data_IF_718716598389
#
_entry.id   IF_718716598389
#
_cell.length_a   1.000
_cell.length_b   1.000
_cell.length_c   1.000
_cell.angle_alpha   90.00
_cell.angle_beta   90.00
_cell.angle_gamma   90.00
#
_symmetry.space_group_name_H-M   'P 1'
#
loop_
_entity.id
_entity.type
_entity.pdbx_description
1 polymer ?
#
# COMPACT_ATOMS: atom_id res chain seq x y z
N UNK A 1 -31.41 -50.21 13.15
CA UNK A 1 -31.93 -50.31 11.68
C UNK A 1 -32.13 -48.74 10.76
N UNK A 2 -31.41 -48.07 10.59
CA UNK A 2 -31.62 -46.83 10.22
C UNK A 2 -32.83 -46.44 9.15
N UNK A 3 -33.35 -45.99 8.61
CA UNK A 3 -34.21 -46.02 6.94
C UNK A 3 -33.51 -45.24 6.27
N UNK A 4 -33.57 -45.56 4.83
CA UNK A 4 -32.85 -44.74 4.03
C UNK A 4 -32.73 -43.02 3.38
N UNK A 5 -34.44 -43.06 4.27
CA UNK A 5 -34.73 -41.33 3.77
C UNK A 5 -34.39 -40.56 4.53
N UNK A 6 -33.22 -41.26 5.95
CA UNK A 6 -32.67 -40.26 6.54
C UNK A 6 -31.00 -39.84 6.40
N UNK A 7 -30.70 -40.89 5.36
CA UNK A 7 -28.98 -40.87 4.97
C UNK A 7 -28.92 -40.03 4.01
N UNK A 8 -29.98 -39.58 2.95
CA UNK A 8 -29.70 -38.52 1.90
C UNK A 8 -30.59 -37.23 2.85
N UNK A 9 -31.49 -37.20 3.48
CA UNK A 9 -31.48 -36.07 4.11
C UNK A 9 -30.43 -35.95 4.56
N UNK A 10 -29.78 -36.07 5.47
CA UNK A 10 -28.66 -35.49 6.20
C UNK A 10 -27.45 -35.22 5.59
N UNK A 11 -27.21 -36.07 4.13
CA UNK A 11 -26.04 -35.76 3.66
C UNK A 11 -26.19 -34.50 2.77
N UNK A 12 -27.40 -34.22 2.64
CA UNK A 12 -27.88 -32.44 1.98
C UNK A 12 -27.73 -31.52 3.04
N UNK A 13 -28.01 -31.66 4.51
CA UNK A 13 -28.05 -30.88 5.39
C UNK A 13 -26.27 -30.09 5.61
N UNK A 14 -25.57 -31.40 5.71
CA UNK A 14 -24.14 -31.22 6.04
C UNK A 14 -23.21 -30.27 4.99
N UNK A 15 -23.49 -30.22 3.85
CA UNK A 15 -23.45 -30.08 2.51
C UNK A 15 -23.68 -28.79 2.50
N UNK A 16 -24.82 -28.17 2.93
CA UNK A 16 -25.22 -26.82 2.57
C UNK A 16 -24.78 -26.36 3.49
N UNK A 17 -24.39 -26.34 4.77
CA UNK A 17 -23.72 -25.93 5.91
C UNK A 17 -22.20 -25.23 5.39
N UNK A 18 -21.54 -26.45 5.06
CA UNK A 18 -20.27 -26.14 4.17
C UNK A 18 -20.13 -24.95 3.33
N UNK A 19 -21.36 -24.96 2.72
CA UNK A 19 -21.39 -24.07 1.43
C UNK A 19 -21.88 -22.63 1.89
N UNK A 20 -22.51 -22.54 3.04
CA UNK A 20 -22.69 -21.64 3.30
C UNK A 20 -21.61 -20.40 4.62
N UNK A 21 -20.78 -21.83 4.87
CA UNK A 21 -19.51 -21.24 6.08
C UNK A 21 -18.63 -20.89 5.20
N UNK A 22 -18.14 -21.80 3.93
CA UNK A 22 -17.25 -21.36 2.80
C UNK A 22 -17.47 -19.68 1.90
N UNK A 23 -19.30 -19.23 1.93
CA UNK A 23 -19.16 -17.70 1.33
C UNK A 23 -19.21 -17.22 2.28
N UNK A 24 -19.51 -17.22 3.76
CA UNK A 24 -19.13 -16.33 4.90
C UNK A 24 -17.73 -16.14 4.98
N UNK A 25 -16.64 -17.16 5.27
CA UNK A 25 -15.20 -17.07 5.43
C UNK A 25 -14.75 -16.43 4.07
N UNK A 26 -15.06 -16.35 2.68
CA UNK A 26 -14.84 -15.70 1.53
C UNK A 26 -15.33 -14.01 1.82
N UNK A 27 -16.46 -13.69 2.14
CA UNK A 27 -16.98 -12.73 2.28
C UNK A 27 -16.23 -11.57 2.94
N UNK A 28 -15.66 -12.91 4.30
CA UNK A 28 -15.37 -11.88 5.71
C UNK A 28 -13.97 -11.31 5.48
N UNK A 29 -13.15 -12.48 4.55
CA UNK A 29 -12.05 -12.02 3.88
C UNK A 29 -11.85 -11.04 2.99
N UNK A 30 -12.31 -10.82 1.74
CA UNK A 30 -12.81 -9.84 1.47
C UNK A 30 -12.83 -8.52 1.96
N UNK A 31 -13.96 -8.69 2.89
CA UNK A 31 -13.41 -7.30 3.85
C UNK A 31 -11.98 -6.81 4.41
N UNK A 32 -11.28 -7.77 4.86
CA UNK A 32 -9.96 -7.48 5.04
C UNK A 32 -9.12 -7.17 4.03
N UNK A 33 -9.20 -6.81 2.68
CA UNK A 33 -8.38 -6.87 1.98
C UNK A 33 -8.95 -4.63 1.84
N UNK A 34 -9.49 -3.97 2.19
CA UNK A 34 -10.23 -3.20 1.36
C UNK A 34 -9.34 -1.78 2.32
N UNK A 35 -8.04 -2.31 3.03
CA UNK A 35 -7.47 -1.26 3.79
C UNK A 35 -6.03 -0.97 3.04
N UNK A 36 -5.70 -1.71 1.59
CA UNK A 36 -4.62 -1.50 1.02
C UNK A 36 -4.33 -0.33 -0.08
N UNK A 37 -5.22 0.28 -0.65
CA UNK A 37 -4.93 1.36 -1.90
C UNK A 37 -5.23 2.64 -1.04
N UNK A 38 -4.17 3.41 -0.26
CA UNK A 38 -4.21 4.37 -0.02
C UNK A 38 -3.04 4.83 -0.66
N UNK A 39 -2.09 4.51 -1.06
CA UNK A 39 -0.38 4.65 -1.73
C UNK A 39 -0.68 5.22 -3.27
N UNK A 40 -1.33 6.13 -3.89
CA UNK A 40 -0.79 6.08 -5.02
C UNK A 40 -1.66 7.73 -5.96
N UNK A 41 -1.86 8.58 -5.16
CA UNK A 41 -2.51 9.92 -5.77
C UNK A 41 -1.11 10.90 -5.56
N UNK A 42 -0.18 10.93 -4.90
CA UNK A 42 1.16 11.44 -4.78
C UNK A 42 2.10 11.75 -6.09
N UNK A 43 1.48 12.81 -7.57
CA UNK A 43 2.31 12.28 -8.21
C UNK A 43 3.41 13.53 -7.60
N UNK A 44 4.25 13.50 -8.15
CA UNK A 44 5.84 14.43 -8.42
C UNK A 44 5.34 15.27 -9.49
N UNK A 45 4.96 16.67 -9.38
CA UNK A 45 5.00 18.16 -10.22
C UNK A 45 6.00 18.21 -10.74
N UNK A 46 6.97 18.97 -9.72
CA UNK A 46 8.66 19.09 -10.42
C UNK A 46 9.54 18.62 -9.23
N UNK A 47 10.57 18.68 -9.32
CA UNK A 47 12.04 18.80 -8.41
C UNK A 47 13.06 20.09 -8.83
N UNK A 48 13.46 20.62 -8.18
CA UNK A 48 14.83 21.29 -8.00
C UNK A 48 15.91 20.83 -7.33
N UNK A 49 16.84 20.38 -8.16
CA UNK A 49 17.36 20.48 -9.47
C UNK A 49 16.52 19.61 -10.30
N UNK A 50 16.15 19.76 -11.56
CA UNK A 50 15.12 18.93 -12.05
C UNK A 50 15.99 17.66 -12.69
N UNK A 51 14.97 16.23 -12.63
CA UNK A 51 14.86 14.98 -12.86
C UNK A 51 16.15 15.13 -14.21
N UNK A 52 17.37 14.06 -13.99
CA UNK A 52 18.66 14.07 -14.59
C UNK A 52 19.32 15.40 -15.47
N UNK A 53 19.39 16.88 -14.42
CA UNK A 53 19.93 17.81 -14.75
C UNK A 53 21.66 17.24 -14.46
N UNK A 54 22.34 17.67 -15.31
CA UNK A 54 24.00 17.34 -14.55
C UNK A 54 24.68 18.76 -14.23
N UNK A 55 24.95 18.89 -13.07
CA UNK A 55 25.02 20.51 -12.03
C UNK A 55 26.61 20.34 -11.88
N UNK A 56 27.32 21.50 -12.39
CA UNK A 56 28.88 21.53 -12.23
C UNK A 56 29.19 21.37 -10.41
N UNK A 57 28.46 21.94 -9.89
CA UNK A 57 28.42 21.83 -8.52
C UNK A 57 27.02 21.32 -7.52
N UNK A 58 27.54 20.67 -6.45
CA UNK A 58 26.60 19.81 -5.73
C UNK A 58 25.40 21.11 -4.87
N UNK A 59 24.20 20.51 -5.13
CA UNK A 59 23.13 21.87 -4.68
C UNK A 59 23.28 21.81 -3.03
N UNK A 60 23.40 22.83 -2.47
CA UNK A 60 22.92 22.83 -1.32
C UNK A 60 21.45 22.04 -0.13
N UNK A 61 20.61 22.28 -1.49
CA UNK A 61 18.99 21.96 -1.37
C UNK A 61 17.96 20.94 -2.29
N UNK A 62 17.39 20.68 -1.81
CA UNK A 62 16.73 19.91 -3.17
C UNK A 62 15.58 19.94 -2.79
N UNK A 63 14.75 20.09 -3.73
CA UNK A 63 13.32 20.52 -3.33
C UNK A 63 12.36 19.75 -4.38
N UNK A 64 11.20 19.52 -3.67
CA UNK A 64 10.33 18.16 -4.87
C UNK A 64 8.91 18.87 -3.81
N UNK A 65 7.84 18.91 -5.49
CA UNK A 65 6.65 19.78 -5.02
C UNK A 65 5.66 18.67 -5.50
N UNK A 66 4.98 17.77 -4.65
CA UNK A 66 4.25 16.89 -5.07
C UNK A 66 2.34 17.74 -5.37
N UNK A 67 1.43 16.53 -6.00
CA UNK A 67 -0.18 17.53 -6.49
C UNK A 67 -0.69 17.39 -4.99
N UNK A 68 -0.21 17.12 -3.96
CA UNK A 68 -1.28 16.49 -2.77
C UNK A 68 -0.05 17.65 -1.80
N UNK A 69 -0.87 17.99 -0.39
CA UNK A 69 -0.14 18.06 0.40
C UNK A 69 0.43 16.60 1.38
N UNK A 70 1.67 16.90 1.97
CA UNK A 70 2.40 15.79 2.69
C UNK A 70 2.18 16.65 4.27
N UNK A 71 2.13 14.77 4.96
CA UNK A 71 1.89 14.62 6.13
C UNK A 71 3.28 14.95 6.79
N UNK A 72 3.65 15.86 7.22
CA UNK A 72 4.89 17.13 8.34
C UNK A 72 5.96 16.10 8.88
N UNK A 73 4.72 14.94 9.36
CA UNK A 73 5.35 13.98 10.28
C UNK A 73 5.23 12.73 9.88
N UNK A 74 4.67 12.39 8.88
CA UNK A 74 5.11 10.93 8.14
C UNK A 74 5.90 11.08 6.88
N UNK A 75 6.12 12.26 6.01
CA UNK A 75 6.93 12.57 5.06
C UNK A 75 8.20 12.25 5.40
N UNK A 76 9.08 12.40 4.69
CA UNK A 76 10.76 12.31 4.53
C UNK A 76 11.34 12.47 3.14
N UNK A 77 12.33 13.27 3.10
CA UNK A 77 13.04 12.98 1.59
C UNK A 77 14.24 12.27 1.36
N UNK A 78 15.06 11.80 0.84
CA UNK A 78 16.49 10.90 0.84
C UNK A 78 16.80 11.14 0.16
N UNK A 79 18.72 11.63 -0.04
CA UNK A 79 19.34 11.71 -1.38
C UNK A 79 20.17 10.75 -1.47
N UNK A 80 20.92 10.36 -2.14
CA UNK A 80 21.62 8.91 -2.34
C UNK A 80 22.72 8.75 -3.31
N UNK A 81 24.04 8.36 -3.19
CA UNK A 81 24.59 8.43 -4.58
C UNK A 81 24.58 7.34 -5.35
N UNK A 82 25.55 6.89 -6.12
CA UNK A 82 25.64 5.79 -7.09
C UNK A 82 25.34 4.50 -6.50
N UNK A 83 26.18 4.48 -5.36
CA UNK A 83 26.19 2.88 -4.20
C UNK A 83 24.70 2.68 -3.43
N UNK A 84 24.43 3.88 -3.61
CA UNK A 84 23.18 3.57 -2.70
C UNK A 84 23.74 4.32 -1.19
N UNK A 85 24.12 4.51 -1.16
CA UNK A 85 24.65 5.57 0.47
C UNK A 85 24.18 6.75 0.60
N UNK A 86 23.01 7.42 1.56
CA UNK A 86 22.84 8.61 1.95
C UNK A 86 23.52 9.66 2.19
N UNK A 87 23.68 10.93 1.40
CA UNK A 87 24.37 11.21 1.45
C UNK A 87 23.94 13.29 1.77
N UNK A 88 22.68 13.09 2.40
CA UNK A 88 22.17 14.48 2.69
C UNK A 88 22.70 14.56 4.28
N UNK A 89 22.21 14.95 5.09
CA UNK A 89 22.12 15.34 6.86
C UNK A 89 21.03 14.32 7.49
N UNK A 90 19.80 13.68 6.78
CA UNK A 90 19.08 12.73 7.57
C UNK A 90 17.49 13.92 8.06
N UNK A 91 17.67 15.25 7.41
CA UNK A 91 16.38 16.26 7.98
C UNK A 91 15.77 16.86 6.90
N UNK A 92 15.95 15.81 5.66
CA UNK A 92 14.76 16.07 4.98
C UNK A 92 13.18 15.66 4.70
N UNK A 93 12.30 16.95 4.85
CA UNK A 93 11.11 16.71 5.66
C UNK A 93 10.00 17.65 4.58
N UNK A 94 9.14 18.15 4.92
CA UNK A 94 7.90 18.71 4.46
C UNK A 94 8.56 20.16 4.62
N UNK A 95 8.25 21.39 4.08
CA UNK A 95 8.54 22.83 4.25
C UNK A 95 6.90 23.11 3.73
N UNK A 96 6.19 23.74 5.29
CA UNK A 96 5.27 24.60 4.94
C UNK A 96 5.25 26.23 5.40
#
# INVERSE_FOLDING_TARGET
>A
MMNSKQLITSFRYRLSVNLKALVLALLVSGLLVAGAAAHGLEVLIKSDPSAGTVLKQSPSLVTAWFSTELDTRLSTLQVFDNEGRQVDNGDGGVDL
#
